data_IF_875416480235
#
_entry.id   IF_875416480235
#
_cell.length_a   1.000
_cell.length_b   1.000
_cell.length_c   1.000
_cell.angle_alpha   90.00
_cell.angle_beta   90.00
_cell.angle_gamma   90.00
#
_symmetry.space_group_name_H-M   'P 1'
#
loop_
_entity.id
_entity.type
_entity.pdbx_description
1 polymer ?
#
# COMPACT_ATOMS: atom_id res chain seq x y z
N UNK A 1 6.79 -24.93 1.02
CA UNK A 1 8.41 -24.07 1.41
C UNK A 1 7.77 -23.46 2.78
N UNK A 2 8.89 -23.80 3.75
CA UNK A 2 8.61 -23.49 5.22
C UNK A 2 8.86 -22.22 5.33
N UNK A 3 8.23 -21.82 6.26
CA UNK A 3 7.56 -19.97 6.62
C UNK A 3 7.98 -19.32 7.37
N UNK A 4 9.64 -19.14 6.80
CA UNK A 4 10.43 -18.14 7.53
C UNK A 4 11.54 -17.34 6.94
N UNK A 5 11.45 -17.37 5.38
CA UNK A 5 12.59 -16.57 4.31
C UNK A 5 12.50 -14.70 4.74
N UNK A 6 12.60 -14.00 5.39
CA UNK A 6 13.22 -12.81 5.56
C UNK A 6 14.43 -13.08 6.22
N UNK A 7 15.49 -12.63 4.93
CA UNK A 7 17.13 -12.59 5.23
C UNK A 7 17.16 -11.25 6.28
N UNK A 8 18.39 -11.51 6.46
CA UNK A 8 18.72 -10.42 7.32
C UNK A 8 18.38 -8.90 6.61
N UNK A 9 18.96 -9.01 5.53
CA UNK A 9 18.79 -7.83 4.85
C UNK A 9 17.01 -7.40 4.76
N UNK A 10 16.86 -8.13 4.57
CA UNK A 10 15.00 -8.11 4.72
C UNK A 10 14.42 -7.95 5.64
N UNK A 11 14.68 -8.32 6.70
CA UNK A 11 14.56 -7.95 8.10
C UNK A 11 15.19 -6.73 8.35
N UNK A 12 16.71 -6.03 7.91
CA UNK A 12 16.67 -4.72 8.21
C UNK A 12 15.62 -3.52 7.38
N UNK A 13 15.28 -4.29 6.46
CA UNK A 13 14.16 -3.12 5.47
C UNK A 13 12.92 -2.78 6.45
N UNK A 14 11.91 -3.72 6.84
CA UNK A 14 11.13 -4.14 7.87
C UNK A 14 11.65 -3.06 9.08
N UNK A 15 12.58 -3.41 10.03
CA UNK A 15 12.73 -2.50 11.14
C UNK A 15 12.68 -1.15 10.53
N UNK A 16 13.60 -0.79 9.93
CA UNK A 16 14.11 0.69 9.01
C UNK A 16 12.41 1.39 9.02
N UNK A 17 11.76 0.36 8.37
CA UNK A 17 10.13 1.10 8.05
C UNK A 17 9.53 1.00 9.27
N UNK A 18 9.48 0.42 10.33
CA UNK A 18 8.66 0.36 12.02
C UNK A 18 9.55 1.55 12.46
N UNK A 19 10.95 1.69 12.28
CA UNK A 19 11.83 3.05 13.25
C UNK A 19 11.42 3.99 12.55
N UNK A 20 11.42 4.08 11.11
CA UNK A 20 11.00 5.16 10.20
C UNK A 20 9.33 5.95 10.91
N UNK A 21 8.52 4.75 11.10
CA UNK A 21 7.20 5.26 11.11
C UNK A 21 7.01 5.99 12.84
N UNK A 22 7.71 5.12 13.57
CA UNK A 22 7.61 5.52 15.13
C UNK A 22 8.11 6.90 15.56
N UNK A 23 9.62 6.54 15.11
CA UNK A 23 10.46 7.69 15.45
C UNK A 23 10.82 8.84 14.81
N UNK A 24 10.24 8.92 13.13
CA UNK A 24 10.57 9.59 12.16
C UNK A 24 9.97 10.68 11.96
N UNK A 25 9.61 11.71 10.89
CA UNK A 25 8.97 12.94 11.39
C UNK A 25 8.04 12.95 9.86
N UNK A 26 7.72 11.28 9.67
CA UNK A 26 6.73 11.43 8.80
C UNK A 26 5.27 10.90 8.73
N UNK A 27 4.91 11.06 10.61
CA UNK A 27 3.44 11.11 10.56
C UNK A 27 3.44 11.79 11.42
N UNK A 28 2.48 12.67 11.81
CA UNK A 28 2.32 13.66 13.19
C UNK A 28 1.62 12.74 14.09
N UNK A 29 1.35 13.33 15.46
CA UNK A 29 0.50 12.11 16.36
C UNK A 29 -1.40 12.31 16.49
N UNK A 30 -1.68 13.33 15.24
CA UNK A 30 -2.66 13.22 15.37
C UNK A 30 -3.47 12.71 14.16
N UNK A 31 -2.26 12.26 12.84
CA UNK A 31 -2.89 11.52 12.08
C UNK A 31 -2.79 9.73 12.25
N UNK A 32 -1.79 9.62 13.57
CA UNK A 32 -0.97 8.17 13.66
C UNK A 32 -1.94 7.13 13.92
N UNK A 33 -2.75 7.91 14.56
CA UNK A 33 -3.87 6.52 14.61
C UNK A 33 -4.86 6.39 13.51
N UNK A 34 -5.39 6.71 12.72
CA UNK A 34 -6.11 6.97 11.83
C UNK A 34 -4.78 6.39 10.41
N UNK A 35 -3.57 6.77 10.48
CA UNK A 35 -2.87 5.86 9.47
C UNK A 35 -2.17 4.28 9.94
N UNK A 36 -2.54 4.16 10.85
CA UNK A 36 -2.13 2.47 11.56
C UNK A 36 -2.88 2.07 12.22
N UNK A 37 -4.27 2.43 12.75
CA UNK A 37 -5.30 2.11 13.27
C UNK A 37 -4.93 1.48 14.86
N UNK A 38 -3.70 2.42 15.07
CA UNK A 38 -3.40 2.00 16.66
C UNK A 38 -2.35 2.96 17.11
N UNK A 39 -1.93 3.40 18.23
CA UNK A 39 -1.21 4.73 18.77
C UNK A 39 0.56 4.33 18.58
N UNK A 40 1.08 5.58 18.31
CA UNK A 40 2.54 5.08 18.08
C UNK A 40 3.59 3.99 19.06
N UNK A 41 2.82 3.86 20.29
CA UNK A 41 3.57 3.36 21.16
C UNK A 41 3.14 2.09 21.49
N UNK A 42 1.97 1.64 20.64
CA UNK A 42 2.09 0.24 20.45
C UNK A 42 2.47 -0.33 19.06
N UNK A 43 2.43 0.45 18.03
CA UNK A 43 3.81 0.47 16.69
C UNK A 43 5.25 0.36 17.25
N UNK A 44 5.51 1.28 18.33
CA UNK A 44 6.82 1.28 18.75
C UNK A 44 7.03 -0.31 19.82
N UNK A 45 6.13 -0.80 19.91
CA UNK A 45 5.99 -2.01 20.97
C UNK A 45 6.65 -3.30 19.95
N UNK A 46 5.80 -3.42 18.89
CA UNK A 46 5.62 -4.15 17.63
C UNK A 46 7.50 -3.82 17.05
N UNK A 47 8.23 -3.29 17.05
CA UNK A 47 9.49 -2.07 16.43
C UNK A 47 9.96 -3.06 17.55
N UNK A 48 10.03 -2.76 18.87
CA UNK A 48 11.09 -3.27 19.90
C UNK A 48 11.21 -4.68 19.52
N UNK A 49 10.39 -5.68 19.86
CA UNK A 49 10.15 -7.00 19.76
C UNK A 49 10.73 -7.36 18.49
N UNK A 50 10.45 -7.15 17.14
CA UNK A 50 11.29 -7.20 15.92
C UNK A 50 13.05 -7.95 15.96
N UNK A 51 13.55 -8.81 15.29
CA UNK A 51 12.76 -9.60 15.10
C UNK A 51 11.39 -11.08 15.11
N UNK A 52 11.65 -10.99 16.58
CA UNK A 52 11.04 -12.22 17.17
C UNK A 52 10.00 -11.77 17.97
N UNK A 53 8.99 -11.47 17.01
CA UNK A 53 7.73 -10.91 16.55
C UNK A 53 6.55 -12.27 16.60
N UNK A 54 5.36 -12.07 17.19
CA UNK A 54 4.77 -13.88 16.23
C UNK A 54 3.88 -13.18 14.99
N UNK A 55 4.27 -13.84 14.11
CA UNK A 55 3.64 -13.56 12.86
C UNK A 55 2.23 -14.06 12.92
N UNK A 56 1.45 -14.82 13.87
CA UNK A 56 0.27 -15.34 13.41
C UNK A 56 -0.67 -14.15 14.56
N UNK A 57 -0.44 -13.00 15.06
CA UNK A 57 -0.92 -11.97 15.42
C UNK A 57 -0.92 -10.84 14.33
N UNK A 58 -2.57 -10.83 14.36
CA UNK A 58 -3.25 -9.90 13.81
C UNK A 58 -2.39 -8.55 13.67
N UNK A 59 -2.50 -8.34 15.16
CA UNK A 59 -1.72 -6.70 15.05
C UNK A 59 -0.52 -6.32 14.53
N UNK A 60 0.32 -7.47 15.01
CA UNK A 60 1.63 -7.78 14.17
C UNK A 60 1.62 -7.03 12.36
N UNK A 61 0.95 -8.08 11.74
CA UNK A 61 0.86 -8.14 10.71
C UNK A 61 0.26 -6.67 10.14
N UNK A 62 -0.95 -6.13 10.59
CA UNK A 62 -1.46 -4.56 10.45
C UNK A 62 -0.37 -3.67 10.36
N UNK A 63 0.30 -3.85 11.64
CA UNK A 63 1.44 -3.10 11.74
C UNK A 63 2.74 -2.71 10.96
N UNK A 64 3.31 -4.07 10.43
CA UNK A 64 4.06 -3.87 9.29
C UNK A 64 3.63 -3.51 8.20
N UNK A 65 2.52 -3.91 7.70
CA UNK A 65 1.41 -3.41 6.65
C UNK A 65 1.18 -2.25 6.41
N UNK A 66 0.75 -1.42 7.87
CA UNK A 66 0.66 0.43 7.68
C UNK A 66 1.94 0.49 7.74
N UNK A 67 2.98 0.48 8.44
CA UNK A 67 4.26 1.07 8.16
C UNK A 67 4.84 0.99 7.16
N UNK A 68 4.76 0.08 6.07
CA UNK A 68 5.45 0.02 5.01
C UNK A 68 4.60 0.63 3.83
N UNK A 69 3.34 0.44 3.90
CA UNK A 69 2.52 0.98 2.76
C UNK A 69 2.57 2.68 3.51
N UNK A 70 2.08 3.08 4.20
CA UNK A 70 2.50 4.81 4.91
C UNK A 70 3.99 5.09 4.42
N UNK A 71 4.82 4.38 4.31
CA UNK A 71 6.04 5.01 4.39
C UNK A 71 6.51 4.96 2.51
N UNK A 72 5.75 4.04 1.88
CA UNK A 72 5.87 4.29 0.40
C UNK A 72 4.64 5.21 -0.12
N UNK A 73 3.84 5.67 0.34
CA UNK A 73 3.29 7.09 0.00
C UNK A 73 4.25 7.99 0.48
N UNK A 74 5.15 8.31 1.47
CA UNK A 74 5.98 9.36 2.05
C UNK A 74 7.24 9.29 0.64
N UNK A 75 7.65 8.76 -0.22
CA UNK A 75 8.86 9.13 -0.90
C UNK A 75 8.76 10.11 -2.19
N UNK A 76 7.30 10.77 -2.20
CA UNK A 76 6.96 11.86 -3.11
C UNK A 76 7.57 13.18 -2.59
N UNK A 77 6.85 13.27 -0.94
CA UNK A 77 6.90 14.02 -0.07
C UNK A 77 8.25 14.62 0.34
N UNK A 78 8.57 13.45 0.65
CA UNK A 78 10.15 13.79 1.58
C UNK A 78 11.26 12.64 1.33
N UNK A 79 11.71 12.78 -0.27
CA UNK A 79 12.26 11.72 -0.73
C UNK A 79 14.16 11.56 -0.36
N UNK A 80 14.76 12.54 0.50
CA UNK A 80 16.12 13.00 1.17
C UNK A 80 15.79 12.32 2.82
N UNK A 81 14.80 12.68 2.79
CA UNK A 81 14.55 12.64 4.50
C UNK A 81 14.21 11.03 4.62
N UNK A 82 13.11 10.49 3.20
CA UNK A 82 12.82 9.05 3.42
C UNK A 82 13.88 7.87 3.95
N UNK A 83 15.03 8.50 2.60
CA UNK A 83 16.29 7.63 2.20
C UNK A 83 17.16 7.54 3.43
N UNK A 84 17.11 8.79 4.77
CA UNK A 84 18.44 9.26 5.60
C UNK A 84 17.48 8.10 6.53
N UNK A 85 16.13 7.11 6.78
CA UNK A 85 15.57 6.62 7.77
C UNK A 85 15.17 5.52 7.15
N UNK A 86 15.20 4.96 5.44
CA UNK A 86 14.92 3.88 4.72
C UNK A 86 15.98 3.90 3.85
N UNK A 87 17.06 3.29 4.04
CA UNK A 87 18.04 3.40 2.74
C UNK A 87 17.38 2.34 1.53
N UNK A 88 16.76 1.53 1.39
CA UNK A 88 16.14 0.65 0.64
C UNK A 88 15.26 1.41 -0.66
N UNK A 89 15.74 1.04 -1.79
CA UNK A 89 14.53 1.57 -2.69
C UNK A 89 12.97 1.35 -2.55
N UNK A 90 12.29 1.71 -3.63
CA UNK A 90 10.75 1.59 -3.47
C UNK A 90 10.62 0.11 -3.74
N UNK A 91 11.34 -0.70 -4.67
CA UNK A 91 11.21 -1.45 -5.32
C UNK A 91 11.79 -2.57 -4.53
N UNK A 92 12.95 -2.53 -3.17
CA UNK A 92 13.28 -3.49 -1.72
C UNK A 92 11.97 -3.29 -1.42
N UNK A 93 11.45 -1.96 -0.97
CA UNK A 93 10.62 -2.18 -0.10
C UNK A 93 9.00 -2.98 -0.14
N UNK A 94 8.89 -2.70 -1.40
CA UNK A 94 7.60 -3.67 -2.19
C UNK A 94 7.93 -4.96 -2.14
N UNK A 95 9.11 -4.97 -2.80
CA UNK A 95 9.58 -6.94 -2.71
C UNK A 95 9.18 -7.71 -1.12
N UNK A 96 10.05 -6.98 -0.54
CA UNK A 96 9.96 -7.18 1.06
C UNK A 96 8.52 -7.43 2.03
N UNK A 97 7.75 -6.19 1.08
CA UNK A 97 5.97 -6.18 1.90
C UNK A 97 5.47 -7.58 0.76
N UNK A 98 5.78 -7.76 -0.03
CA UNK A 98 5.34 -9.09 -0.82
C UNK A 98 5.79 -10.23 0.02
N UNK A 99 6.54 -10.67 0.14
CA UNK A 99 7.26 -11.51 0.86
C UNK A 99 6.73 -11.38 2.27
N UNK A 100 6.30 -10.95 2.77
CA UNK A 100 5.91 -10.56 4.47
C UNK A 100 4.58 -11.13 3.94
N UNK A 101 3.63 -10.45 3.39
CA UNK A 101 2.31 -11.06 2.87
C UNK A 101 2.00 -12.77 2.60
N UNK A 102 3.21 -13.71 1.89
CA UNK A 102 3.36 -14.51 1.88
C UNK A 102 3.27 -15.40 3.06
N UNK A 103 3.98 -15.07 3.76
CA UNK A 103 4.68 -15.76 5.01
C UNK A 103 3.64 -15.71 5.90
N UNK A 104 2.85 -14.64 5.96
CA UNK A 104 1.62 -14.84 7.17
C UNK A 104 0.01 -15.02 6.50
N UNK A 105 -0.63 -15.96 6.80
CA UNK A 105 -1.52 -16.38 6.58
C UNK A 105 -2.90 -15.14 6.89
N UNK A 106 -2.80 -14.14 6.39
CA UNK A 106 -3.55 -13.11 6.34
C UNK A 106 -5.30 -13.48 6.45
N UNK A 107 -6.32 -13.36 7.56
CA UNK A 107 -7.69 -13.18 7.32
C UNK A 107 -7.83 -12.60 6.15
N UNK A 108 -9.27 -12.80 5.27
CA UNK A 108 -9.59 -12.17 4.31
C UNK A 108 -9.82 -11.10 4.37
N UNK A 109 -10.64 -10.90 5.41
CA UNK A 109 -10.97 -9.25 6.79
C UNK A 109 -9.77 -8.43 5.97
N UNK A 110 -8.23 -8.72 6.43
CA UNK A 110 -7.15 -8.46 6.76
C UNK A 110 -6.78 -7.61 5.42
N UNK A 111 -6.80 -8.97 4.39
CA UNK A 111 -6.59 -8.63 2.82
C UNK A 111 -7.25 -7.75 2.18
N UNK A 112 -8.89 -7.81 2.10
CA UNK A 112 -9.77 -6.61 1.91
C UNK A 112 -9.17 -5.23 2.65
N UNK A 113 -8.66 -4.86 3.95
CA UNK A 113 -8.61 -3.71 4.29
C UNK A 113 -7.19 -3.45 3.75
N UNK A 114 -6.27 -4.29 3.89
CA UNK A 114 -4.65 -3.96 3.13
C UNK A 114 -5.27 -3.27 1.52
N UNK A 115 -5.82 -4.11 1.06
CA UNK A 115 -6.20 -3.46 -0.76
C UNK A 115 -6.69 -2.45 -0.80
N UNK A 116 -7.56 -2.21 0.15
CA UNK A 116 -8.88 -0.92 0.27
C UNK A 116 -7.31 0.32 0.42
N UNK A 117 -7.21 0.14 1.98
CA UNK A 117 -5.72 1.64 2.31
C UNK A 117 -4.62 1.37 1.11
N UNK A 118 -4.32 0.84 0.08
CA UNK A 118 -3.63 0.95 -0.96
C UNK A 118 -4.08 1.71 -1.64
N UNK A 119 -5.15 1.09 -2.19
CA UNK A 119 -6.24 2.33 -3.43
C UNK A 119 -6.41 3.53 -2.89
N UNK A 120 -6.88 3.67 -1.48
CA UNK A 120 -7.24 5.14 -1.18
C UNK A 120 -5.79 5.61 -0.97
N UNK A 121 -4.58 5.09 -0.96
CA UNK A 121 -3.30 5.87 -1.04
C UNK A 121 -2.87 6.18 -2.38
N UNK A 122 -3.66 5.65 -3.10
CA UNK A 122 -3.04 5.80 -4.63
C UNK A 122 -3.73 6.90 -5.11
N UNK A 123 -5.29 7.43 -4.69
CA UNK A 123 -5.80 8.47 -4.66
C UNK A 123 -6.06 9.22 -4.18
N UNK A 124 -5.08 9.36 -3.15
CA UNK A 124 -4.40 10.33 -2.20
C UNK A 124 -3.50 11.19 -2.86
N UNK A 125 -2.79 9.83 -3.42
CA UNK A 125 -0.95 10.40 -4.08
C UNK A 125 -1.55 10.99 -5.64
N UNK A 126 -2.06 10.63 -6.37
CA UNK A 126 -2.35 10.85 -7.52
C UNK A 126 -3.04 12.06 -7.40
N UNK A 127 -4.63 11.96 -7.05
CA UNK A 127 -5.61 13.60 -6.94
C UNK A 127 -5.88 14.43 -5.70
N UNK A 128 -4.93 14.09 -4.87
CA UNK A 128 -5.01 14.83 -3.81
C UNK A 128 -6.39 14.03 -2.44
N UNK A 129 -6.65 13.12 -2.47
CA UNK A 129 -8.04 12.66 -2.02
C UNK A 129 -7.91 11.04 -1.43
N UNK A 130 -8.24 10.98 -0.29
CA UNK A 130 -7.97 9.21 -0.21
C UNK A 130 -9.43 8.87 -0.04
N UNK A 131 -10.40 8.91 -1.25
CA UNK A 131 -10.79 7.79 -1.63
C UNK A 131 -11.88 9.04 -2.40
N UNK A 132 -11.50 8.93 -3.75
CA UNK A 132 -12.21 9.70 -4.90
C UNK A 132 -13.48 8.88 -5.44
N UNK A 133 -14.68 9.00 -6.18
CA UNK A 133 -15.56 8.56 -6.63
C UNK A 133 -15.10 7.78 -8.30
N UNK A 134 -15.31 6.39 -8.01
CA UNK A 134 -14.74 6.13 -9.22
C UNK A 134 -13.33 5.50 -9.04
N UNK A 135 -12.45 5.26 -8.03
CA UNK A 135 -11.32 5.15 -7.30
C UNK A 135 -11.84 3.85 -7.44
N UNK A 136 -12.98 2.79 -6.99
CA UNK A 136 -13.04 1.37 -7.45
C UNK A 136 -13.12 0.90 -8.43
N UNK A 137 -13.33 1.84 -9.46
CA UNK A 137 -13.06 1.18 -10.95
C UNK A 137 -11.58 1.88 -11.90
N UNK A 138 -11.02 2.99 -11.37
CA UNK A 138 -10.19 3.48 -11.97
C UNK A 138 -8.40 2.94 -11.41
N UNK A 139 -8.38 2.41 -10.42
CA UNK A 139 -7.42 2.08 -9.47
C UNK A 139 -7.01 0.34 -9.83
N UNK A 140 -7.93 -0.48 -10.50
CA UNK A 140 -7.94 -1.75 -10.60
C UNK A 140 -7.75 -0.69 -12.21
N UNK A 141 -8.48 -0.71 -13.18
CA UNK A 141 -7.68 -0.82 -14.57
C UNK A 141 -6.15 0.15 -14.45
N UNK A 142 -5.71 0.52 -14.01
CA UNK A 142 -4.64 1.82 -14.15
C UNK A 142 -3.76 0.51 -14.01
N UNK A 143 -3.81 -0.42 -12.69
CA UNK A 143 -3.02 -1.45 -12.29
C UNK A 143 -3.18 -2.68 -13.26
N UNK A 144 -4.24 -2.98 -14.14
CA UNK A 144 -4.33 -3.90 -14.92
C UNK A 144 -3.41 -3.61 -16.53
N UNK A 145 -3.12 -2.49 -16.69
CA UNK A 145 -3.06 -1.25 -17.85
C UNK A 145 -1.12 -1.21 -17.47
N UNK A 146 -0.94 -1.21 -15.98
CA UNK A 146 0.37 -1.18 -16.00
C UNK A 146 1.15 -2.67 -15.55
N UNK A 147 0.46 -3.77 -15.56
CA UNK A 147 1.37 -4.82 -15.53
C UNK A 147 1.05 -5.44 -16.60
N UNK A 148 0.05 -5.42 -17.57
CA UNK A 148 0.33 -5.65 -19.11
C UNK A 148 1.41 -4.98 -19.79
N UNK A 149 1.31 -3.88 -19.70
CA UNK A 149 2.40 -3.23 -20.81
C UNK A 149 3.83 -2.98 -20.04
N UNK A 150 3.85 -3.09 -18.32
CA UNK A 150 5.25 -3.32 -17.89
C UNK A 150 5.45 -1.56 -17.47
N UNK A 151 4.68 -0.66 -18.04
CA UNK A 151 5.18 0.58 -17.70
C UNK A 151 4.18 1.47 -16.37
N UNK A 152 4.80 2.93 -15.81
CA UNK A 152 3.86 3.27 -15.28
C UNK A 152 2.89 3.82 -15.85
N UNK A 153 1.30 4.02 -15.02
CA UNK A 153 0.24 4.58 -15.93
C UNK A 153 0.07 6.05 -14.80
N UNK A 154 0.14 6.71 -15.40
CA UNK A 154 -0.26 8.38 -15.12
C UNK A 154 -2.08 8.39 -14.64
N UNK A 155 -1.58 8.85 -13.75
CA UNK A 155 -3.31 9.79 -12.95
C UNK A 155 -3.35 10.72 -12.27
N UNK A 156 -3.61 11.41 -12.58
CA UNK A 156 -4.02 12.63 -12.19
C UNK A 156 -2.15 13.42 -11.83
N UNK A 157 -1.96 13.58 -11.03
CA UNK A 157 -0.23 14.28 -10.67
C UNK A 157 0.63 13.08 -10.11
N UNK A 158 0.09 12.02 -10.42
CA UNK A 158 0.65 11.02 -10.01
C UNK A 158 0.75 9.66 -10.97
N UNK A 159 1.70 8.39 -10.50
CA UNK A 159 1.52 7.82 -11.65
C UNK A 159 1.24 6.18 -10.89
N UNK A 160 0.48 4.60 -11.41
CA UNK A 160 0.53 3.73 -10.72
C UNK A 160 1.94 3.04 -11.12
N UNK A 161 3.20 2.45 -10.54
CA UNK A 161 4.20 2.14 -11.12
C UNK A 161 3.71 0.37 -11.35
N UNK A 162 4.37 -0.16 -12.19
CA UNK A 162 4.44 -2.05 -12.39
C UNK A 162 4.54 -2.41 -10.97
N UNK A 163 5.61 -2.30 -10.03
CA UNK A 163 5.49 -2.85 -8.94
C UNK A 163 4.44 -2.94 -8.00
N UNK A 164 4.11 -1.32 -8.32
CA UNK A 164 2.69 -1.53 -6.92
C UNK A 164 1.52 -2.07 -7.31
N UNK A 165 1.41 -1.82 -9.01
CA UNK A 165 0.17 -2.73 -10.15
C UNK A 165 0.23 -4.31 -9.50
N UNK A 166 1.30 -4.99 -9.58
CA UNK A 166 1.57 -6.32 -9.22
C UNK A 166 1.26 -6.87 -7.69
N UNK A 167 0.98 -5.96 -6.97
CA UNK A 167 1.35 -6.43 -5.39
C UNK A 167 -0.51 -5.59 -5.36
N UNK A 168 -0.93 -5.12 -5.65
CA UNK A 168 -2.69 -4.78 -5.75
C UNK A 168 -2.64 -5.91 -6.70
N UNK A 169 -2.87 -6.33 -7.19
CA UNK A 169 -3.78 -7.50 -8.56
C UNK A 169 -3.12 -8.92 -7.56
N UNK A 170 -2.47 -9.02 -7.36
CA UNK A 170 -2.16 -10.44 -6.02
C UNK A 170 -2.91 -10.36 -5.10
N UNK A 171 -2.74 -9.24 -4.18
CA UNK A 171 -3.81 -9.05 -3.17
C UNK A 171 -5.50 -9.20 -3.84
N UNK A 172 -5.86 -8.48 -4.50
CA UNK A 172 -7.23 -8.90 -5.43
C UNK A 172 -7.35 -10.29 -5.83
N UNK A 173 -6.41 -11.03 -6.31
CA UNK A 173 -6.20 -12.51 -6.48
C UNK A 173 -6.72 -13.26 -5.12
N UNK A 174 -5.74 -12.58 -4.03
CA UNK A 174 -5.96 -13.80 -2.82
C UNK A 174 -7.52 -13.34 -2.52
N UNK A 175 -8.03 -12.21 -2.78
CA UNK A 175 -10.01 -11.80 -2.63
C UNK A 175 -10.88 -12.72 -3.13
N UNK A 176 -10.46 -12.54 -4.57
CA UNK A 176 -11.10 -13.24 -5.71
C UNK A 176 -11.91 -11.89 -6.15
N UNK A 177 -11.39 -10.28 -5.49
CA UNK A 177 -11.72 -9.17 -6.42
C UNK A 177 -11.40 -8.31 -6.02
N UNK A 178 -11.76 -7.08 -6.24
CA UNK A 178 -11.12 -5.53 -5.62
C UNK A 178 -12.05 -5.45 -3.93
N UNK A 179 -11.55 -3.86 -3.79
CA UNK A 179 -12.44 -2.99 -2.84
C UNK A 179 -12.86 -1.91 -3.33
N UNK A 180 -13.89 -1.72 -2.57
CA UNK A 180 -14.44 -0.42 -2.64
C UNK A 180 -14.69 0.10 -0.83
N UNK A 181 -15.00 1.55 -1.43
CA UNK A 181 -15.12 1.61 0.28
C UNK A 181 -16.47 1.72 0.59
N UNK A 182 -16.96 1.38 1.84
CA UNK A 182 -18.29 1.29 2.68
C UNK A 182 -19.11 2.50 2.49
N UNK A 183 -20.75 2.30 2.93
CA UNK A 183 -21.32 3.85 2.68
C UNK A 183 -21.16 4.55 4.00
N UNK A 184 -20.34 4.10 5.01
CA UNK A 184 -20.07 4.97 5.96
C UNK A 184 -18.42 5.85 5.58
N UNK A 185 -17.90 5.25 4.76
CA UNK A 185 -16.50 5.70 4.41
C UNK A 185 -15.36 5.45 5.28
N UNK A 186 -15.95 4.15 6.30
CA UNK A 186 -15.18 3.90 7.46
C UNK A 186 -14.14 2.39 6.81
N UNK A 187 -14.65 1.50 6.12
CA UNK A 187 -14.35 -0.06 5.84
C UNK A 187 -14.30 0.04 4.29
N UNK A 188 -14.22 -1.16 3.98
CA UNK A 188 -13.67 -1.30 2.67
C UNK A 188 -14.85 -2.72 2.76
N UNK A 189 -15.47 -2.71 1.32
CA UNK A 189 -16.40 -4.11 0.67
C UNK A 189 -15.76 -4.84 -0.33
N UNK A 190 -15.81 -6.12 -0.75
CA UNK A 190 -15.30 -6.74 -1.97
C UNK A 190 -16.39 -6.05 -3.29
N UNK A 191 -15.70 -5.86 -4.43
CA UNK A 191 -16.13 -5.49 -5.22
C UNK A 191 -15.43 -5.89 -6.64
N UNK A 192 -16.52 -5.79 -7.49
CA UNK A 192 -16.36 -6.78 -9.15
C UNK A 192 -15.62 -5.18 -9.95
N UNK A 193 -14.83 -4.93 -9.85
CA UNK A 193 -14.73 -3.43 -11.33
C UNK A 193 -14.81 -3.71 -12.85
N UNK A 194 -14.99 -4.89 -12.66
CA UNK A 194 -14.87 -5.20 -14.42
C UNK A 194 -16.36 -5.62 -14.71
N UNK A 195 -16.83 -5.03 -16.22
CA UNK A 195 -15.98 -4.41 -17.27
C UNK A 195 -15.74 -2.87 -16.42
N UNK A 196 -14.92 -2.43 -16.78
CA UNK A 196 -14.70 -0.58 -15.93
C UNK A 196 -15.59 0.16 -17.04
N UNK A 197 -16.70 1.20 -16.45
CA UNK A 197 -17.28 2.00 -16.97
C UNK A 197 -16.89 3.17 -17.63
N UNK A 198 -17.27 2.81 -19.28
CA UNK A 198 -16.04 3.93 -20.12
C UNK A 198 -16.14 5.18 -19.61
N UNK A 199 -17.00 6.27 -19.16
CA UNK A 199 -16.55 7.38 -18.59
C UNK A 199 -15.07 7.32 -17.70
N UNK A 200 -14.82 6.30 -16.56
CA UNK A 200 -13.50 6.44 -16.01
C UNK A 200 -12.41 5.86 -16.99
N UNK A 201 -12.68 5.34 -17.87
CA UNK A 201 -11.67 4.88 -19.58
C UNK A 201 -11.61 6.30 -20.13
N UNK A 202 -12.52 7.19 -19.98
CA UNK A 202 -12.37 8.41 -21.01
C UNK A 202 -11.30 8.70 -20.20
N UNK A 203 -11.57 9.15 -18.69
CA UNK A 203 -10.86 9.97 -17.44
C UNK A 203 -8.94 9.32 -17.53
N UNK A 204 -9.17 8.30 -17.57
CA UNK A 204 -7.55 7.33 -17.74
C UNK A 204 -7.23 7.82 -18.92
N UNK A 205 -7.46 7.94 -19.81
CA UNK A 205 -7.57 7.67 -21.58
C UNK A 205 -6.82 9.65 -21.17
N UNK A 206 -7.67 10.39 -20.94
CA UNK A 206 -6.94 11.79 -20.77
C UNK A 206 -5.98 12.42 -19.97
N UNK A 207 -5.82 11.55 -18.53
CA UNK A 207 -4.59 11.61 -17.65
C UNK A 207 -3.13 11.11 -18.79
N UNK A 208 -3.30 10.24 -19.77
CA UNK A 208 -2.55 9.52 -20.27
C UNK A 208 -1.48 10.23 -21.15
N UNK A 209 -2.71 10.96 -21.88
CA UNK A 209 -2.34 11.97 -23.52
C UNK A 209 -1.82 13.33 -22.28
N UNK A 210 -2.34 13.30 -21.32
CA UNK A 210 -1.49 15.05 -20.74
C UNK A 210 -0.18 14.62 -20.05
N UNK A 211 0.13 12.94 -19.33
CA UNK A 211 1.58 12.89 -19.22
C UNK A 211 2.73 12.82 -20.28
N UNK A 212 2.38 12.35 -21.99
CA UNK A 212 2.98 12.64 -22.93
C UNK A 212 3.17 14.16 -23.90
N UNK A 213 2.56 15.12 -22.94
CA UNK A 213 3.30 16.30 -23.44
C UNK A 213 3.73 17.33 -22.81
#
# INVERSE_FOLDING_TARGET
>A
MSVSDLTEKEQAVVYDCLRAATEGPFFAEGEFGALFGMGRAEVGSVMRAWPRVDRSDETVSLVISSAIANLLSQTHAMPEERRRWVPASDEEIVAVLGKWHDATVMAPSQVLRTLGDLMSRISETCYGAPWMVGTEFMVPELCRRAVETGEPQPWARGEVAPAVARHLTELAGKLGGWARLDEGGTGYLPFDPFPTPARFLEELDFWKLKAGQ
#
